data_IF_846413370711
#
_entry.id   IF_846413370711
#
_cell.length_a   1.000
_cell.length_b   1.000
_cell.length_c   1.000
_cell.angle_alpha   90.00
_cell.angle_beta   90.00
_cell.angle_gamma   90.00
#
_symmetry.space_group_name_H-M   'P 1'
#
loop_
_entity.id
_entity.type
_entity.pdbx_description
1 polymer ?
#
# COMPACT_ATOMS: atom_id res chain seq x y z
N UNK A 1 -0.42 11.44 -13.17
CA UNK A 1 0.17 10.63 -12.28
C UNK A 1 -0.12 9.32 -12.57
N UNK A 2 1.28 8.21 -12.59
CA UNK A 2 1.60 7.22 -13.20
C UNK A 2 1.87 6.15 -11.78
N UNK A 3 2.03 4.86 -12.22
CA UNK A 3 2.65 3.85 -11.31
C UNK A 3 3.51 2.76 -12.24
N UNK A 4 4.48 2.91 -11.99
CA UNK A 4 5.58 1.82 -12.47
C UNK A 4 5.90 0.90 -11.79
N UNK A 5 5.58 -0.36 -11.80
CA UNK A 5 6.04 -1.96 -11.47
C UNK A 5 6.75 -2.59 -12.38
N UNK A 6 8.29 -3.05 -11.71
CA UNK A 6 9.38 -3.69 -12.02
C UNK A 6 9.21 -4.57 -11.56
N UNK A 7 9.59 -6.01 -12.15
CA UNK A 7 9.99 -7.27 -11.13
C UNK A 7 11.00 -7.85 -11.31
N UNK A 8 11.83 -8.37 -10.25
CA UNK A 8 13.22 -8.78 -10.85
C UNK A 8 13.17 -10.35 -9.99
N UNK A 9 13.95 -11.58 -10.79
CA UNK A 9 13.52 -12.74 -10.50
C UNK A 9 14.45 -13.66 -11.20
N UNK A 10 14.68 -14.61 -10.85
CA UNK A 10 15.56 -16.01 -11.53
C UNK A 10 14.59 -16.76 -12.88
N UNK A 11 13.48 -16.26 -13.02
CA UNK A 11 12.90 -16.65 -14.12
C UNK A 11 11.54 -15.91 -14.57
N UNK A 12 11.26 -15.80 -15.80
CA UNK A 12 10.49 -14.98 -16.57
C UNK A 12 9.10 -15.40 -15.78
N UNK A 13 8.89 -16.73 -15.92
CA UNK A 13 7.65 -16.69 -15.15
C UNK A 13 7.30 -16.84 -13.35
N UNK A 14 8.65 -16.35 -12.95
CA UNK A 14 8.31 -15.89 -11.38
C UNK A 14 8.40 -14.20 -11.51
N UNK A 15 8.43 -13.89 -12.68
CA UNK A 15 9.07 -12.63 -12.38
C UNK A 15 7.49 -11.98 -13.10
N UNK A 16 6.83 -12.94 -13.75
CA UNK A 16 5.22 -12.44 -14.36
C UNK A 16 4.19 -12.59 -13.27
N UNK A 17 4.69 -13.40 -12.43
CA UNK A 17 3.64 -13.83 -11.26
C UNK A 17 4.26 -12.34 -10.70
N UNK A 18 5.11 -12.08 -10.37
CA UNK A 18 5.46 -11.15 -8.90
C UNK A 18 4.72 -9.69 -9.94
N UNK A 19 4.58 -9.89 -11.02
CA UNK A 19 3.99 -8.68 -11.67
C UNK A 19 2.66 -8.79 -11.73
N UNK A 20 2.07 -9.80 -12.16
CA UNK A 20 0.83 -10.03 -11.64
C UNK A 20 -0.25 -9.49 -10.50
N UNK A 21 0.93 -10.25 -9.82
CA UNK A 21 0.41 -9.86 -8.18
C UNK A 21 0.21 -8.18 -7.69
N UNK A 22 1.65 -7.91 -8.54
CA UNK A 22 1.74 -6.18 -7.78
C UNK A 22 0.80 -5.44 -8.53
N UNK A 23 0.76 -5.63 -9.85
CA UNK A 23 -0.40 -4.69 -10.77
C UNK A 23 -1.73 -4.83 -9.67
N UNK A 24 -2.25 -6.03 -9.50
CA UNK A 24 -3.14 -6.56 -9.03
C UNK A 24 -3.53 -5.49 -7.66
N UNK A 25 -2.49 -5.70 -6.88
CA UNK A 25 -2.59 -5.24 -5.34
C UNK A 25 -2.69 -3.50 -5.77
N UNK A 26 -1.81 -2.72 -6.89
CA UNK A 26 -1.76 -1.25 -7.03
C UNK A 26 -3.49 -1.06 -7.59
N UNK A 27 -3.90 -1.87 -8.23
CA UNK A 27 -5.11 -1.63 -8.77
C UNK A 27 -6.33 -1.55 -7.75
N UNK A 28 -6.11 -2.21 -6.82
CA UNK A 28 -7.22 -1.95 -6.02
C UNK A 28 -6.53 -1.32 -4.40
N UNK A 29 -5.30 -0.68 -4.83
CA UNK A 29 -5.16 1.05 -4.06
C UNK A 29 -5.79 2.22 -4.66
N UNK A 30 -5.69 2.00 -5.89
CA UNK A 30 -6.17 3.11 -6.46
C UNK A 30 -7.51 3.18 -6.96
N UNK A 31 -8.26 1.74 -6.68
CA UNK A 31 -9.92 1.56 -6.88
C UNK A 31 -10.38 1.98 -5.88
N UNK A 32 -10.03 1.34 -4.33
CA UNK A 32 -10.52 1.47 -3.27
C UNK A 32 -10.88 2.46 -2.63
N UNK A 33 -11.99 3.48 -2.50
CA UNK A 33 -12.65 4.22 -1.59
C UNK A 33 -12.48 4.09 0.18
N UNK A 34 -11.97 2.90 0.18
CA UNK A 34 -11.89 2.97 1.48
C UNK A 34 -10.86 3.31 2.25
N UNK A 35 -11.15 4.25 3.54
CA UNK A 35 -10.17 4.79 3.65
C UNK A 35 -9.72 4.39 4.95
N UNK A 36 -10.18 2.94 5.27
CA UNK A 36 -9.29 2.08 6.34
C UNK A 36 -8.25 2.15 6.21
N UNK A 37 -7.39 1.86 5.34
CA UNK A 37 -6.01 1.73 5.24
C UNK A 37 -5.12 3.06 5.81
N UNK A 38 -6.11 4.24 4.92
CA UNK A 38 -5.45 5.29 5.24
C UNK A 38 -5.50 6.57 6.68
N UNK A 39 -6.72 5.55 7.22
CA UNK A 39 -7.01 5.54 8.52
C UNK A 39 -5.74 5.24 9.66
N UNK A 40 -5.56 4.02 9.15
CA UNK A 40 -4.23 2.90 9.70
C UNK A 40 -3.08 4.04 9.79
N UNK A 41 -2.52 4.48 8.41
CA UNK A 41 -1.52 5.18 8.25
C UNK A 41 -1.39 6.69 9.04
N UNK A 42 -2.00 7.18 8.77
CA UNK A 42 -2.44 8.43 9.57
C UNK A 42 -2.15 8.24 10.90
N UNK A 43 -3.10 7.62 11.63
CA UNK A 43 -2.60 7.17 13.41
C UNK A 43 -1.27 6.69 13.39
N UNK A 44 -0.74 5.76 12.68
CA UNK A 44 0.92 5.40 12.60
C UNK A 44 1.47 6.60 12.35
N UNK A 45 1.56 7.75 11.85
CA UNK A 45 2.25 8.62 11.42
C UNK A 45 2.14 9.38 12.41
N UNK A 46 0.80 9.36 12.97
CA UNK A 46 0.60 10.81 14.54
C UNK A 46 1.32 10.31 15.49
N UNK A 47 1.76 9.04 15.59
CA UNK A 47 2.16 8.05 16.76
C UNK A 47 3.59 8.63 16.86
N UNK A 48 4.21 8.18 15.40
CA UNK A 48 5.80 8.54 14.98
C UNK A 48 6.08 9.96 15.15
N UNK A 49 5.41 11.02 14.89
CA UNK A 49 5.34 12.27 15.12
C UNK A 49 5.40 12.67 16.51
N UNK A 50 4.90 12.17 17.28
CA UNK A 50 4.50 12.85 18.31
C UNK A 50 3.60 13.01 18.54
N UNK A 51 2.50 13.41 17.56
CA UNK A 51 1.53 14.29 17.91
C UNK A 51 0.10 13.37 17.85
N UNK A 52 0.26 12.12 18.27
CA UNK A 52 -0.99 11.46 18.25
C UNK A 52 -1.95 12.07 19.20
N UNK A 53 -3.26 12.15 19.37
CA UNK A 53 -4.23 12.14 21.21
C UNK A 53 -4.77 11.19 21.02
N UNK A 54 -4.69 10.17 22.06
CA UNK A 54 -5.33 9.20 22.50
C UNK A 54 -6.68 10.18 23.16
N UNK A 55 -7.62 9.82 22.49
CA UNK A 55 -9.59 9.97 23.06
C UNK A 55 -9.59 9.02 23.76
N UNK A 56 -9.42 8.24 24.87
CA UNK A 56 -10.06 7.44 25.41
C UNK A 56 -11.54 8.16 25.75
N UNK A 57 -12.37 7.49 25.75
CA UNK A 57 -13.44 7.29 26.45
C UNK A 57 -13.51 7.22 28.38
#
# INVERSE_FOLDING_TARGET
MHVLVTAIGFSQEHCARKLANGVRCIKALLANPNDEYKRRQLVQLAIINGTYRYRGT
#
